data_IF_550351215232
#
_entry.id   IF_550351215232
#
_cell.length_a   1.000
_cell.length_b   1.000
_cell.length_c   1.000
_cell.angle_alpha   90.00
_cell.angle_beta   90.00
_cell.angle_gamma   90.00
#
_symmetry.space_group_name_H-M   'P 1'
#
loop_
_entity.id
_entity.type
_entity.pdbx_description
1 polymer ?
#
# COMPACT_ATOMS: atom_id res chain seq x y z
N UNK A 1 18.10 -24.04 1.02
CA UNK A 1 16.92 -23.83 0.25
C UNK A 1 15.71 -23.71 1.13
N UNK A 2 14.82 -22.45 0.88
CA UNK A 2 13.58 -22.20 1.69
C UNK A 2 12.68 -23.14 1.84
N UNK A 3 11.99 -24.04 3.37
CA UNK A 3 11.07 -24.98 3.15
C UNK A 3 9.83 -23.98 2.25
N UNK A 4 8.60 -24.66 1.59
CA UNK A 4 7.55 -24.04 1.00
C UNK A 4 6.45 -23.37 2.28
N UNK A 5 6.74 -24.30 3.42
CA UNK A 5 6.14 -23.77 4.99
C UNK A 5 7.43 -22.37 4.89
N UNK A 6 7.67 -22.31 4.92
CA UNK A 6 8.41 -20.72 5.26
C UNK A 6 8.02 -20.08 4.59
N UNK A 7 8.14 -20.20 3.08
CA UNK A 7 7.57 -19.39 2.04
C UNK A 7 6.47 -18.57 2.31
N UNK A 8 5.23 -19.28 2.40
CA UNK A 8 4.00 -19.13 2.76
C UNK A 8 3.85 -18.01 3.86
N UNK A 9 4.65 -18.82 5.29
CA UNK A 9 4.96 -17.68 6.50
C UNK A 9 5.38 -16.28 6.17
N UNK A 10 6.50 -16.00 5.21
CA UNK A 10 7.09 -14.93 4.66
C UNK A 10 6.30 -14.11 3.87
N UNK A 11 5.48 -14.85 3.21
CA UNK A 11 4.64 -13.96 1.94
C UNK A 11 3.43 -13.65 2.86
N UNK A 12 2.64 -14.24 4.14
CA UNK A 12 1.87 -13.91 4.64
C UNK A 12 2.18 -12.46 6.11
N UNK A 13 3.40 -12.40 6.21
CA UNK A 13 4.23 -11.26 7.29
C UNK A 13 4.10 -10.34 6.00
N UNK A 14 4.58 -10.51 4.80
CA UNK A 14 4.75 -9.37 3.86
C UNK A 14 3.44 -8.87 3.34
N UNK A 15 2.31 -9.57 2.37
CA UNK A 15 1.36 -9.13 1.67
C UNK A 15 0.15 -8.87 2.92
N UNK A 16 -0.19 -9.42 3.93
CA UNK A 16 -1.14 -8.49 5.15
C UNK A 16 -0.92 -7.38 5.42
N UNK A 17 0.17 -7.11 5.96
CA UNK A 17 0.58 -5.50 6.30
C UNK A 17 0.37 -4.54 5.12
N UNK A 18 1.10 -5.08 3.79
CA UNK A 18 0.62 -4.45 2.93
C UNK A 18 -0.90 -3.72 2.39
N UNK A 19 -1.57 -5.19 2.54
CA UNK A 19 -2.97 -5.27 1.83
C UNK A 19 -3.56 -4.15 3.37
N UNK A 20 -3.55 -4.59 4.53
CA UNK A 20 -4.32 -3.33 5.28
C UNK A 20 -3.87 -2.37 5.00
N UNK A 21 -2.46 -2.01 5.19
CA UNK A 21 -2.58 -0.65 4.51
C UNK A 21 -3.16 0.21 3.66
N UNK A 22 -3.34 -0.48 2.47
CA UNK A 22 -3.82 0.02 1.31
C UNK A 22 -5.06 0.79 1.74
N UNK A 23 -5.91 0.59 2.71
CA UNK A 23 -6.93 0.89 3.15
C UNK A 23 -7.00 1.71 4.23
N UNK A 24 -5.47 1.72 5.28
CA UNK A 24 -5.93 2.25 6.31
C UNK A 24 -5.07 3.90 5.65
N UNK A 25 -4.33 3.94 4.78
CA UNK A 25 -3.69 5.00 3.86
C UNK A 25 -4.81 6.32 3.21
N UNK A 26 -5.63 5.57 2.71
CA UNK A 26 -6.34 6.93 2.11
C UNK A 26 -7.43 7.48 3.46
N UNK A 27 -7.89 6.12 3.86
CA UNK A 27 -8.59 6.32 5.25
C UNK A 27 -8.39 7.84 6.10
N UNK A 28 -6.92 7.35 6.52
CA UNK A 28 -6.13 8.71 7.38
C UNK A 28 -6.07 9.29 6.69
N UNK A 29 -5.76 9.61 5.26
CA UNK A 29 -5.44 11.18 4.48
C UNK A 29 -7.11 11.69 4.50
N UNK A 30 -8.09 10.77 4.48
CA UNK A 30 -9.55 11.76 4.32
C UNK A 30 -9.80 12.11 5.62
N UNK A 31 -9.62 11.37 6.93
CA UNK A 31 -10.13 11.81 7.79
C UNK A 31 -9.18 13.17 8.19
N UNK A 32 -7.96 13.39 7.78
CA UNK A 32 -6.67 14.41 7.94
C UNK A 32 -7.63 15.31 6.89
N UNK A 33 -7.83 15.35 5.94
CA UNK A 33 -8.53 16.28 5.04
C UNK A 33 -9.44 17.12 5.59
N UNK A 34 -10.93 15.93 6.18
CA UNK A 34 -11.81 16.22 6.51
C UNK A 34 -11.77 17.24 7.81
N UNK A 35 -10.67 17.10 8.96
CA UNK A 35 -9.99 18.14 9.67
C UNK A 35 -9.47 18.99 9.68
N UNK A 36 -8.73 18.99 8.62
CA UNK A 36 -7.71 20.16 8.15
C UNK A 36 -8.79 21.63 7.38
N UNK A 37 -10.17 21.34 6.81
CA UNK A 37 -10.96 21.83 5.90
C UNK A 37 -11.24 22.79 7.17
N UNK A 38 -11.46 22.39 8.29
CA UNK A 38 -12.13 22.97 9.21
C UNK A 38 -10.89 24.68 10.16
N UNK A 39 -9.48 24.11 9.78
CA UNK A 39 -8.15 25.38 10.09
C UNK A 39 -7.93 25.92 9.10
N UNK A 40 -8.89 27.40 9.79
CA UNK A 40 -8.29 28.45 8.32
C UNK A 40 -7.02 28.42 8.67
N UNK A 41 -6.04 29.05 7.79
CA UNK A 41 -4.60 29.30 7.26
C UNK A 41 -3.77 29.24 7.87
N UNK A 42 -3.52 27.95 6.65
CA UNK A 42 -1.64 27.46 6.68
C UNK A 42 -1.30 26.62 5.08
N UNK A 43 -2.22 26.80 4.32
CA UNK A 43 -2.27 25.75 2.98
C UNK A 43 -1.47 26.46 2.16
N UNK A 44 0.08 25.77 1.81
CA UNK A 44 0.52 26.40 0.33
C UNK A 44 -0.37 25.71 -0.79
N UNK A 45 -0.78 26.26 -1.56
CA UNK A 45 -1.65 25.76 -2.88
C UNK A 45 -0.62 24.45 -3.09
N UNK A 46 0.52 24.09 -3.48
CA UNK A 46 1.60 23.13 -3.56
C UNK A 46 1.46 21.77 -2.48
N UNK A 47 0.97 22.23 -1.48
CA UNK A 47 0.69 21.25 -0.19
C UNK A 47 -0.59 20.73 -0.67
N UNK A 48 -1.89 21.73 -0.91
CA UNK A 48 -2.96 21.25 -0.81
C UNK A 48 -3.33 19.85 -2.36
N UNK A 49 -2.60 20.43 -3.31
CA UNK A 49 -2.36 19.38 -5.16
C UNK A 49 -1.52 18.64 -4.13
N UNK A 50 -0.78 17.94 -3.11
CA UNK A 50 -0.02 17.01 -3.00
C UNK A 50 -0.87 16.05 -2.30
N UNK A 51 -1.28 16.68 -1.54
CA UNK A 51 -2.65 15.53 -0.51
C UNK A 51 -3.35 15.66 -1.44
N UNK A 52 -4.31 15.88 -2.71
CA UNK A 52 -4.87 15.42 -2.97
C UNK A 52 -4.24 14.20 -4.35
N UNK A 53 -3.61 14.81 -4.46
CA UNK A 53 -2.52 13.57 -5.49
C UNK A 53 -2.60 12.40 -4.75
N UNK A 54 -1.75 12.72 -3.63
CA UNK A 54 -1.74 11.15 -2.66
C UNK A 54 -3.25 10.82 -2.06
N UNK A 55 -4.38 11.18 -2.64
CA UNK A 55 -5.44 10.59 -1.77
C UNK A 55 -6.01 9.69 -3.06
N UNK A 56 -5.84 10.54 -4.48
CA UNK A 56 -6.38 10.08 -5.54
C UNK A 56 -5.66 8.70 -5.58
N UNK A 57 -4.21 8.65 -5.64
CA UNK A 57 -3.06 7.03 -5.94
C UNK A 57 -3.59 6.40 -4.56
N UNK A 58 -3.70 7.05 -3.73
CA UNK A 58 -4.29 6.36 -2.34
C UNK A 58 -4.88 5.21 -2.87
N UNK A 59 -6.32 5.94 -2.89
CA UNK A 59 -7.56 5.17 -3.00
C UNK A 59 -7.65 4.50 -4.46
N UNK A 60 -6.72 4.35 -5.23
CA UNK A 60 -6.72 4.41 -6.83
C UNK A 60 -6.68 2.28 -6.68
N UNK A 61 -5.92 2.18 -5.34
CA UNK A 61 -5.04 0.66 -4.79
C UNK A 61 -6.06 -0.48 -4.83
N UNK A 62 -7.03 -0.06 -3.60
CA UNK A 62 -7.90 -0.64 -2.93
C UNK A 62 -9.24 -0.45 -4.05
N UNK A 63 -9.74 0.63 -4.43
CA UNK A 63 -10.43 0.51 -5.44
C UNK A 63 -10.50 -0.31 -6.42
N UNK A 64 -9.31 -0.61 -6.82
CA UNK A 64 -8.89 -1.87 -8.26
C UNK A 64 -8.94 -3.32 -7.52
N UNK A 65 -8.66 -3.21 -6.57
CA UNK A 65 -8.87 -4.37 -5.68
C UNK A 65 -10.70 -4.79 -5.63
N UNK A 66 -11.38 -3.93 -5.48
CA UNK A 66 -13.06 -3.77 -5.27
C UNK A 66 -13.66 -4.01 -6.34
N UNK A 67 -12.89 -2.91 -7.71
CA UNK A 67 -13.74 -3.42 -9.03
C UNK A 67 -13.47 -4.92 -9.16
N UNK A 68 -11.96 -4.98 -9.49
CA UNK A 68 -11.47 -6.60 -9.40
C UNK A 68 -13.04 -7.52 -8.90
N UNK A 69 -12.29 -7.48 -8.00
CA UNK A 69 -13.27 -8.39 -6.77
C UNK A 69 -15.03 -8.75 -7.53
N UNK A 70 -15.85 -7.33 -7.55
CA UNK A 70 -17.13 -7.20 -8.43
C UNK A 70 -17.13 -7.97 -9.87
N UNK A 71 -16.36 -7.08 -10.48
CA UNK A 71 -16.86 -7.39 -12.11
C UNK A 71 -15.96 -8.68 -12.05
N UNK A 72 -15.09 -9.75 -11.95
CA UNK A 72 -14.40 -10.84 -12.39
C UNK A 72 -15.10 -11.79 -11.51
N UNK A 73 -16.10 -11.52 -10.15
CA UNK A 73 -16.85 -12.68 -9.56
C UNK A 73 -15.42 -13.51 -8.64
N UNK A 74 -14.58 -12.20 -8.29
CA UNK A 74 -12.84 -12.66 -7.65
C UNK A 74 -12.28 -13.71 -8.01
N UNK A 75 -12.45 -13.60 -9.89
CA UNK A 75 -11.53 -14.21 -10.48
C UNK A 75 -9.87 -13.74 -10.46
N UNK A 76 -8.84 -14.09 -9.52
CA UNK A 76 -7.56 -13.20 -9.48
C UNK A 76 -6.59 -13.30 -10.57
N UNK A 77 -7.27 -13.49 -11.93
CA UNK A 77 -6.71 -13.94 -13.06
C UNK A 77 -6.56 -12.92 -14.12
N UNK A 78 -6.93 -11.67 -13.76
CA UNK A 78 -7.03 -10.08 -14.88
C UNK A 78 -5.79 -9.49 -14.74
N UNK A 79 -5.28 -9.76 -16.16
CA UNK A 79 -4.46 -9.30 -16.79
C UNK A 79 -3.89 -7.61 -16.08
N UNK A 80 -4.77 -7.13 -15.86
CA UNK A 80 -4.39 -5.65 -16.15
C UNK A 80 -4.29 -5.36 -14.67
N UNK A 81 -4.25 -6.13 -13.15
CA UNK A 81 -3.77 -5.85 -12.06
C UNK A 81 -2.18 -6.04 -11.83
N UNK A 82 -1.79 -6.29 -13.42
CA UNK A 82 -0.51 -6.95 -13.05
C UNK A 82 0.82 -5.98 -13.61
N UNK A 83 0.70 -5.07 -14.36
CA UNK A 83 1.60 -4.34 -15.35
C UNK A 83 1.27 -3.35 -13.95
N UNK A 84 0.15 -2.82 -13.91
CA UNK A 84 -0.67 -1.67 -12.94
C UNK A 84 0.20 -1.56 -11.49
N UNK A 85 0.33 -2.92 -11.30
CA UNK A 85 0.82 -2.68 -9.84
C UNK A 85 2.57 -2.06 -9.36
N UNK A 86 3.21 -2.58 -10.21
CA UNK A 86 4.64 -2.06 -10.35
C UNK A 86 4.87 -0.43 -10.73
N UNK A 87 3.75 0.20 -11.68
CA UNK A 87 3.28 1.20 -12.41
C UNK A 87 3.04 2.04 -11.15
N UNK A 88 1.74 1.83 -10.15
CA UNK A 88 1.18 2.52 -9.03
C UNK A 88 2.15 2.37 -7.97
N UNK A 89 3.41 0.89 -7.96
CA UNK A 89 4.02 1.38 -6.82
C UNK A 89 5.23 2.51 -6.62
N UNK A 90 5.60 2.02 -7.91
CA UNK A 90 6.65 3.64 -8.66
C UNK A 90 5.92 4.86 -8.10
N UNK A 91 4.80 4.90 -8.49
CA UNK A 91 4.12 6.67 -8.38
C UNK A 91 4.06 6.77 -7.01
N UNK A 92 3.54 5.74 -6.35
CA UNK A 92 3.12 5.92 -4.48
C UNK A 92 4.72 6.23 -4.06
N UNK A 93 5.71 5.32 -4.38
CA UNK A 93 7.24 5.80 -3.87
C UNK A 93 7.29 7.14 -4.41
N UNK A 94 7.51 7.86 -5.55
CA UNK A 94 7.34 9.54 -6.10
C UNK A 94 6.53 10.12 -5.49
N UNK A 95 4.82 9.69 -5.20
CA UNK A 95 3.95 10.97 -4.55
C UNK A 95 4.45 10.78 -3.33
N UNK A 96 4.72 9.87 -2.40
CA UNK A 96 5.69 9.50 -0.70
C UNK A 96 6.64 10.45 -0.47
N UNK A 97 7.85 10.69 -1.77
CA UNK A 97 8.59 11.47 -1.49
C UNK A 97 8.33 13.01 -1.96
N UNK A 98 7.32 13.45 -2.81
CA UNK A 98 6.94 14.73 -3.04
C UNK A 98 5.84 14.97 -1.55
N UNK A 99 4.96 14.52 -1.00
CA UNK A 99 4.17 14.33 0.04
C UNK A 99 5.25 14.86 1.52
N UNK A 100 6.48 14.35 1.44
CA UNK A 100 6.83 14.52 2.76
C UNK A 100 8.06 15.41 2.92
N UNK A 101 8.15 15.90 1.47
CA UNK A 101 8.87 17.59 1.41
C UNK A 101 7.66 18.38 1.37
N UNK A 102 6.41 18.37 1.01
CA UNK A 102 5.31 19.50 0.75
C UNK A 102 4.99 19.53 1.59
N UNK A 103 4.65 18.94 2.52
CA UNK A 103 3.96 18.94 3.85
C UNK A 103 4.61 18.86 4.94
N UNK A 104 5.92 18.79 5.12
CA UNK A 104 7.11 19.13 6.38
C UNK A 104 6.63 19.92 6.98
N UNK A 105 5.94 21.34 6.44
CA UNK A 105 6.55 22.68 7.01
C UNK A 105 4.94 23.26 6.88
N UNK A 106 3.35 22.28 7.34
CA UNK A 106 2.32 22.58 6.73
C UNK A 106 1.76 23.29 8.78
N UNK A 107 2.50 22.40 9.80
CA UNK A 107 2.18 23.27 10.76
C UNK A 107 3.14 23.96 11.49
N UNK A 108 4.45 24.51 10.97
CA UNK A 108 5.43 25.12 11.59
C UNK A 108 4.49 26.17 12.75
N UNK A 109 4.93 26.43 14.04
CA UNK A 109 6.05 25.92 14.31
C UNK A 109 6.14 24.68 15.54
N UNK A 110 4.85 23.66 15.53
CA UNK A 110 4.34 22.53 15.84
C UNK A 110 5.90 21.38 15.25
N UNK A 111 6.42 21.02 16.07
CA UNK A 111 7.33 19.74 15.70
C UNK A 111 6.60 18.43 15.17
N UNK A 112 7.36 17.90 14.16
CA UNK A 112 6.95 16.84 13.29
C UNK A 112 6.47 15.77 13.78
N UNK A 113 7.18 15.60 15.04
CA UNK A 113 7.18 14.57 15.88
C UNK A 113 6.08 14.25 17.14
N UNK A 114 5.48 15.53 17.02
CA UNK A 114 4.44 15.69 18.10
C UNK A 114 4.22 15.09 19.00
N UNK A 115 5.34 15.80 19.83
CA UNK A 115 6.13 15.51 21.63
C UNK A 115 4.67 16.20 21.90
N UNK A 116 4.30 15.09 23.54
CA UNK A 116 3.75 15.40 24.13
C UNK A 116 3.47 16.40 25.20
N UNK A 117 5.03 16.58 25.54
CA UNK A 117 5.50 17.94 26.18
C UNK A 117 5.60 19.41 25.32
N UNK A 118 4.72 19.31 24.10
CA UNK A 118 4.97 20.48 23.47
C UNK A 118 3.69 21.02 23.72
N UNK A 119 3.41 22.52 23.60
CA UNK A 119 2.27 23.70 23.96
C UNK A 119 1.44 23.97 22.54
N UNK A 120 0.95 22.69 22.69
CA UNK A 120 -0.52 23.00 21.88
C UNK A 120 -1.40 23.86 21.99
N UNK A 121 -1.45 24.52 20.88
CA UNK A 121 -2.69 25.47 20.95
C UNK A 121 -4.21 25.24 21.35
N UNK A 122 -4.54 23.97 20.85
CA UNK A 122 -5.84 23.26 21.20
C UNK A 122 -5.22 22.03 20.62
N UNK A 123 -6.68 21.12 21.91
CA UNK A 123 -6.32 19.60 21.85
C UNK A 123 -6.74 19.08 20.29
N UNK A 124 -7.22 19.79 19.32
CA UNK A 124 -7.46 19.21 17.93
C UNK A 124 -6.07 19.46 17.54
N UNK A 125 -5.27 21.19 17.56
CA UNK A 125 -4.06 21.14 17.08
C UNK A 125 -2.74 19.65 17.37
N UNK A 126 -3.19 19.48 18.41
CA UNK A 126 -2.19 18.21 18.84
C UNK A 126 -3.02 16.69 17.69
N UNK A 127 -4.21 16.68 18.03
CA UNK A 127 -4.88 15.56 17.30
C UNK A 127 -4.79 15.16 15.53
N UNK A 128 -4.27 16.69 15.07
CA UNK A 128 -4.35 16.84 13.47
C UNK A 128 -2.49 16.23 13.68
N UNK A 129 -1.47 16.91 14.60
CA UNK A 129 -0.44 16.64 14.51
C UNK A 129 -0.24 15.12 14.26
N UNK A 130 -0.56 14.10 15.52
CA UNK A 130 -0.73 12.79 15.44
C UNK A 130 -1.27 12.35 14.26
N UNK A 131 -2.50 12.78 13.67
CA UNK A 131 -3.23 12.10 12.04
C UNK A 131 -1.63 12.46 11.38
N UNK A 132 -1.08 13.36 11.07
CA UNK A 132 -0.33 13.84 9.59
C UNK A 132 0.89 12.79 10.13
N UNK A 133 1.28 12.65 11.57
CA UNK A 133 2.57 11.72 11.47
C UNK A 133 2.03 10.37 11.34
N UNK A 134 0.99 10.07 11.70
CA UNK A 134 0.28 8.41 11.44
C UNK A 134 0.30 8.41 10.06
N UNK A 135 -0.46 9.57 9.42
CA UNK A 135 -0.02 9.13 7.78
C UNK A 135 0.83 9.01 7.12
N UNK A 136 1.66 9.32 7.58
CA UNK A 136 3.28 9.81 6.92
C UNK A 136 4.02 8.33 7.81
N UNK A 137 3.92 8.36 8.45
CA UNK A 137 3.85 6.54 9.16
C UNK A 137 3.81 5.20 8.04
N UNK A 138 2.46 5.68 7.80
CA UNK A 138 1.73 4.25 7.17
C UNK A 138 1.82 4.57 5.96
N UNK A 139 2.56 5.44 5.08
CA UNK A 139 2.79 6.12 4.03
C UNK A 139 3.88 5.07 3.61
N UNK A 140 5.01 5.45 4.54
CA UNK A 140 6.40 5.13 4.57
C UNK A 140 6.40 3.75 4.86
N UNK A 141 5.52 2.58 5.95
CA UNK A 141 5.54 1.00 6.09
C UNK A 141 5.15 0.93 4.52
N UNK A 142 4.04 1.38 4.25
CA UNK A 142 3.17 0.49 2.58
C UNK A 142 4.80 0.83 1.51
N UNK A 143 5.52 2.03 1.86
CA UNK A 143 6.73 1.86 0.61
C UNK A 143 7.78 0.54 0.93
N UNK A 144 7.96 0.45 2.26
CA UNK A 144 9.05 -0.45 3.02
C UNK A 144 8.31 -1.83 2.89
N UNK A 145 7.30 -2.02 3.16
CA UNK A 145 6.40 -3.88 2.82
C UNK A 145 6.58 -3.65 1.34
N UNK A 146 6.50 -2.99 0.86
CA UNK A 146 6.56 -2.95 -0.92
C UNK A 146 7.86 -3.57 -1.63
N UNK A 147 9.23 -2.91 -0.88
CA UNK A 147 10.30 -3.11 -1.66
C UNK A 147 11.00 -4.26 -0.82
N UNK A 148 10.23 -4.63 0.53
CA UNK A 148 10.49 -6.04 0.87
C UNK A 148 9.58 -7.21 0.03
N UNK A 149 8.82 -6.94 -0.39
CA UNK A 149 8.01 -8.20 -1.55
C UNK A 149 8.48 -8.03 -2.52
N UNK A 150 9.02 -7.08 -3.13
CA UNK A 150 9.30 -6.83 -4.32
C UNK A 150 11.06 -7.90 -4.51
N UNK A 151 11.61 -7.35 -3.26
CA UNK A 151 13.15 -7.96 -2.92
C UNK A 151 12.77 -9.23 -2.57
N UNK A 152 12.05 -10.26 -2.07
CA UNK A 152 11.54 -11.19 -1.53
C UNK A 152 11.32 -12.40 -2.83
N UNK A 153 10.62 -11.36 -3.70
CA UNK A 153 10.31 -12.12 -5.01
C UNK A 153 11.72 -12.18 -5.86
N UNK A 154 12.23 -11.49 -5.77
CA UNK A 154 13.98 -11.50 -6.76
C UNK A 154 14.61 -12.49 -6.06
N UNK A 155 14.19 -12.60 -5.11
CA UNK A 155 15.28 -14.00 -4.30
C UNK A 155 14.65 -15.50 -4.07
N UNK A 156 13.64 -15.58 -4.78
CA UNK A 156 12.82 -16.67 -5.12
C UNK A 156 12.46 -17.01 -3.55
N UNK A 157 12.02 -15.94 -2.46
CA UNK A 157 11.69 -16.18 -1.19
C UNK A 157 10.33 -16.66 -0.97
N UNK A 158 9.70 -15.82 -2.00
CA UNK A 158 7.97 -16.12 -2.05
C UNK A 158 7.47 -17.43 -2.33
N UNK A 159 6.85 -18.02 -2.38
CA UNK A 159 5.86 -19.42 -2.68
C UNK A 159 6.35 -18.94 -4.53
N UNK A 160 6.37 -19.76 -5.92
CA UNK A 160 5.95 -19.70 -6.71
C UNK A 160 5.07 -20.92 -7.44
N UNK A 161 5.12 -21.12 -8.57
CA UNK A 161 3.81 -22.13 -9.17
C UNK A 161 3.88 -23.39 -8.89
N UNK A 162 5.35 -23.81 -8.58
CA UNK A 162 5.69 -25.02 -8.07
C UNK A 162 5.15 -25.46 -7.15
N UNK A 163 5.65 -24.88 -5.93
CA UNK A 163 4.97 -24.75 -4.88
C UNK A 163 3.89 -24.78 -4.57
N UNK A 164 2.81 -23.90 -5.51
CA UNK A 164 1.55 -24.63 -5.08
C UNK A 164 0.71 -25.53 -5.74
N UNK A 165 1.66 -25.82 -7.02
CA UNK A 165 0.98 -27.32 -7.50
C UNK A 165 1.23 -28.19 -6.89
N UNK A 166 2.36 -28.41 -5.89
CA UNK A 166 2.86 -29.54 -5.24
C UNK A 166 1.95 -29.64 -4.16
N UNK A 167 1.34 -28.01 -3.54
CA UNK A 167 0.44 -28.55 -2.36
C UNK A 167 -0.93 -28.75 -2.65
N UNK A 168 -1.78 -28.31 -3.95
CA UNK A 168 -2.54 -28.67 -4.46
C UNK A 168 -2.69 -29.80 -5.12
N UNK A 169 -1.78 -30.59 -5.61
CA UNK A 169 -1.81 -32.17 -5.30
C UNK A 169 -1.62 -32.88 -3.82
N UNK A 170 -1.36 -32.67 -2.83
CA UNK A 170 -1.34 -32.77 -1.78
C UNK A 170 -2.31 -32.95 -0.59
N UNK A 171 -3.39 -31.32 -1.07
CA UNK A 171 -5.10 -30.71 -0.68
C UNK A 171 -5.21 -30.11 -1.06
N UNK A 172 -6.11 -30.99 -1.01
CA UNK A 172 -7.81 -30.55 -1.84
C UNK A 172 -8.02 -29.46 -1.52
N UNK A 173 -8.50 -28.74 -0.46
CA UNK A 173 -8.70 -27.64 0.77
C UNK A 173 -7.52 -26.47 1.10
N UNK A 174 -7.01 -26.00 0.05
CA UNK A 174 -6.32 -24.59 -0.22
C UNK A 174 -7.19 -23.33 0.16
N UNK A 175 -6.82 -22.48 1.05
CA UNK A 175 -8.03 -21.29 1.39
C UNK A 175 -8.00 -20.50 0.48
N UNK A 176 -8.86 -19.98 0.18
CA UNK A 176 -9.54 -19.02 -0.66
C UNK A 176 -8.28 -17.80 -0.72
N UNK A 177 -7.80 -17.49 0.46
CA UNK A 177 -7.10 -16.41 0.93
C UNK A 177 -5.58 -16.47 0.16
N UNK A 178 -5.13 -17.94 0.17
CA UNK A 178 -3.63 -18.12 -0.63
C UNK A 178 -4.52 -18.39 -2.60
N UNK A 179 -5.24 -18.60 -2.47
CA UNK A 179 -6.20 -18.26 -4.01
C UNK A 179 -5.95 -17.09 -4.70
N UNK A 180 -6.35 -15.97 -3.68
CA UNK A 180 -6.03 -14.05 -3.93
C UNK A 180 -4.59 -13.63 -3.39
N UNK A 181 -3.88 -14.39 -2.88
CA UNK A 181 -2.83 -13.74 -2.96
C UNK A 181 -1.63 -14.46 -4.07
N UNK A 182 -2.45 -15.35 -5.01
CA UNK A 182 -1.67 -15.92 -5.96
C UNK A 182 -1.91 -14.89 -7.29
N UNK A 183 -2.93 -14.08 -7.15
CA UNK A 183 -3.27 -12.83 -7.79
C UNK A 183 -2.44 -11.92 -7.73
N UNK A 184 -1.21 -11.92 -6.15
CA UNK A 184 -0.50 -11.29 -6.33
C UNK A 184 1.09 -11.51 -6.98
N UNK A 185 1.00 -12.85 -6.74
CA UNK A 185 2.24 -13.45 -7.68
C UNK A 185 2.29 -13.16 -8.72
N UNK A 186 1.27 -13.43 -9.86
CA UNK A 186 0.71 -13.03 -11.30
C UNK A 186 1.23 -11.63 -11.72
N UNK A 187 1.05 -10.92 -10.48
CA UNK A 187 1.06 -9.42 -10.85
C UNK A 187 2.65 -8.97 -10.60
N UNK A 188 3.57 -9.88 -10.85
CA UNK A 188 4.87 -9.56 -11.01
C UNK A 188 5.88 -9.75 -11.92
N UNK A 189 5.17 -11.36 -13.03
CA UNK A 189 5.99 -11.42 -13.95
C UNK A 189 5.95 -11.45 -15.12
N UNK A 190 6.89 -10.40 -15.78
CA UNK A 190 6.68 -10.13 -17.28
C UNK A 190 7.17 -11.44 -17.98
N UNK A 191 6.19 -11.91 -18.40
CA UNK A 191 6.51 -13.57 -19.43
C UNK A 191 6.12 -13.08 -20.74
N UNK A 192 7.17 -13.61 -21.43
CA UNK A 192 6.78 -13.54 -23.07
C UNK A 192 5.56 -14.11 -23.55
N UNK A 193 4.59 -14.11 -24.52
CA UNK A 193 3.68 -14.60 -25.03
C UNK A 193 4.71 -15.13 -26.00
N UNK A 194 4.51 -16.09 -26.02
CA UNK A 194 5.05 -17.45 -26.98
C UNK A 194 3.76 -17.31 -27.54
N UNK A 195 3.53 -16.77 -28.78
CA UNK A 195 2.34 -16.80 -29.56
C UNK A 195 2.35 -18.33 -30.66
N UNK A 196 1.32 -19.33 -30.30
CA UNK A 196 1.36 -20.71 -31.12
C UNK A 196 0.37 -19.94 -32.08
N UNK A 197 1.68 -20.73 -33.33
CA UNK A 197 0.73 -20.65 -34.68
C UNK A 197 -0.48 -21.28 -34.80
#
# INVERSE_FOLDING_TARGET
MVSTTTKFIIATILIFPLFSLSFVCPVLELVKYINLGNYPNQSNEIGVIAEWCYLIIAAAMPLSFLVSGICNRCDPNSIIVREAFIILFITWFMISIIYTVSTSQEMYPIPANCPPSYEYPSQTSYGICVLRLSNLICMWLFVLFGILCITAKLCDILPNEDDMNGLRKKDKNVPAIFRTTVSMEDIIIGREIVVPK
#
